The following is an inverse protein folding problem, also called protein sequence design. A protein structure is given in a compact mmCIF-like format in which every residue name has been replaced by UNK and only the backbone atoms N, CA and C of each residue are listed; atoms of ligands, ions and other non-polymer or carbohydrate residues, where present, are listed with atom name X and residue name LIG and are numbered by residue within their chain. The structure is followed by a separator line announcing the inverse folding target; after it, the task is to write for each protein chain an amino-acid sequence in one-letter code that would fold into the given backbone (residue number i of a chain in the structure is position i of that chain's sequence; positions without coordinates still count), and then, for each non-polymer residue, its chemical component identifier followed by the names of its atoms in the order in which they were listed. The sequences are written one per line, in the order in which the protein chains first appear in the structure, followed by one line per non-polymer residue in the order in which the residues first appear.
data_IF_526046236357
#
_entry.id   IF_526046236357
#
_cell.length_a   1.000
_cell.length_b   1.000
_cell.length_c   1.000
_cell.angle_alpha   90.00
_cell.angle_beta   90.00
_cell.angle_gamma   90.00
#
_symmetry.space_group_name_H-M   'P 1'
#
loop_
_entity.id
_entity.type
_entity.pdbx_description
1 polymer ?
#
# COMPACT_ATOMS: atom_id res chain seq x y z
N UNK A 1 -17.96 8.25 -10.84
CA UNK A 1 -18.56 7.77 -9.88
C UNK A 1 -16.88 7.78 -9.03
N UNK A 2 -16.79 8.65 -8.19
CA UNK A 2 -15.29 8.12 -8.00
C UNK A 2 -15.10 8.51 -6.19
N UNK A 3 -14.62 7.15 -5.53
CA UNK A 3 -14.59 7.13 -4.09
C UNK A 3 -14.00 8.40 -3.21
N UNK A 4 -14.44 9.70 -2.45
CA UNK A 4 -14.18 10.14 -2.21
C UNK A 4 -13.83 10.02 -0.56
N UNK A 5 -12.63 9.49 -0.32
CA UNK A 5 -12.06 9.02 0.86
C UNK A 5 -11.26 10.68 1.08
N UNK A 6 -11.96 11.33 2.09
CA UNK A 6 -11.33 12.11 2.89
C UNK A 6 -10.33 11.61 3.80
N UNK A 7 -8.73 11.99 3.10
CA UNK A 7 -7.76 11.18 3.63
C UNK A 7 -7.15 12.61 4.74
N UNK A 8 -7.80 13.15 5.88
CA UNK A 8 -6.51 14.56 6.41
C UNK A 8 -6.02 14.58 6.10
N UNK A 9 -4.99 15.66 5.59
CA UNK A 9 -3.52 16.41 5.84
C UNK A 9 -1.87 15.33 5.66
N UNK A 10 -1.49 15.63 4.62
CA UNK A 10 0.05 15.25 5.03
C UNK A 10 0.59 14.51 4.27
N UNK A 11 0.46 13.95 2.79
CA UNK A 11 0.95 13.00 2.19
C UNK A 11 2.13 13.20 0.87
N UNK A 12 2.27 14.81 0.81
CA UNK A 12 2.75 15.55 -0.90
C UNK A 12 4.27 14.80 -0.70
N UNK A 13 5.17 14.93 0.96
CA UNK A 13 6.12 15.04 0.95
C UNK A 13 6.99 13.56 0.47
N UNK A 14 6.32 12.67 1.26
CA UNK A 14 6.73 11.57 1.17
C UNK A 14 7.02 10.48 0.08
N UNK A 15 5.78 10.72 -0.94
CA UNK A 15 5.90 10.42 -1.98
C UNK A 15 6.77 10.77 -3.22
N UNK A 16 6.79 11.70 -3.06
CA UNK A 16 8.22 12.53 -4.34
C UNK A 16 8.96 12.01 -3.74
N UNK A 17 9.55 11.98 -2.59
CA UNK A 17 11.04 11.47 -2.46
C UNK A 17 11.34 10.08 -2.71
N UNK A 18 10.22 9.26 -2.22
CA UNK A 18 10.40 8.16 -3.12
C UNK A 18 10.29 7.85 -4.66
N UNK A 19 9.67 8.31 -5.38
CA UNK A 19 9.36 8.78 -6.89
C UNK A 19 11.04 9.51 -7.49
N UNK A 20 11.19 9.84 -6.93
CA UNK A 20 12.42 10.69 -6.86
C UNK A 20 14.13 9.67 -7.11
N UNK A 21 14.15 8.88 -6.15
CA UNK A 21 14.88 7.77 -6.18
C UNK A 21 14.72 6.52 -6.93
N UNK A 22 13.36 6.59 -7.49
CA UNK A 22 12.83 5.36 -8.18
C UNK A 22 13.09 5.85 -9.69
N UNK A 23 13.43 7.32 -10.24
CA UNK A 23 13.93 7.71 -11.40
C UNK A 23 15.50 8.06 -11.68
N UNK A 24 15.89 7.95 -10.32
CA UNK A 24 17.57 8.06 -10.70
C UNK A 24 18.27 6.88 -10.78
N UNK A 25 17.37 5.67 -9.93
CA UNK A 25 17.81 4.53 -10.40
C UNK A 25 17.73 4.28 -11.67
N UNK A 26 16.76 4.56 -12.11
CA UNK A 26 16.48 3.78 -13.77
C UNK A 26 17.16 4.72 -14.39
N UNK A 27 17.54 5.91 -14.32
CA UNK A 27 18.24 6.61 -15.48
C UNK A 27 19.93 6.07 -14.49
N UNK A 28 20.43 5.70 -14.09
CA UNK A 28 21.71 5.17 -13.38
C UNK A 28 21.40 4.17 -14.24
N UNK A 29 20.85 2.39 -14.52
CA UNK A 29 20.86 1.65 -15.27
C UNK A 29 20.83 2.05 -17.16
N UNK A 30 20.17 3.18 -17.41
CA UNK A 30 20.20 3.72 -18.48
C UNK A 30 21.32 4.18 -19.52
N UNK A 31 22.02 4.63 -18.31
CA UNK A 31 23.61 5.05 -18.62
C UNK A 31 24.63 4.23 -18.53
N UNK A 32 24.57 3.35 -18.20
CA UNK A 32 25.34 2.07 -17.91
C UNK A 32 25.01 0.86 -18.56
N UNK A 33 24.28 0.58 -19.37
CA UNK A 33 23.43 -0.30 -20.28
C UNK A 33 22.98 -1.43 -19.28
N UNK A 34 22.80 -1.45 -18.02
CA UNK A 34 22.48 -2.72 -17.21
C UNK A 34 20.94 -3.19 -17.45
N UNK A 35 21.03 -4.47 -17.62
CA UNK A 35 19.74 -5.17 -17.24
C UNK A 35 19.02 -4.76 -16.22
N UNK A 36 17.64 -4.17 -16.66
CA UNK A 36 16.66 -3.94 -15.20
C UNK A 36 15.17 -4.52 -15.46
N UNK A 37 15.19 -5.13 -14.72
CA UNK A 37 13.77 -6.22 -14.38
C UNK A 37 13.28 -5.64 -13.47
N UNK A 38 11.89 -5.27 -13.41
CA UNK A 38 10.79 -4.28 -12.89
C UNK A 38 10.14 -5.56 -12.84
N UNK A 39 9.05 -5.42 -11.32
CA UNK A 39 8.36 -5.86 -11.03
C UNK A 39 7.23 -5.76 -10.49
N UNK A 40 5.93 -5.93 -10.84
CA UNK A 40 4.49 -5.07 -10.96
C UNK A 40 3.92 -6.42 -9.77
N UNK A 41 3.84 -6.35 -8.63
CA UNK A 41 3.02 -7.26 -8.33
C UNK A 41 1.43 -6.73 -7.77
N UNK A 42 0.42 -7.67 -8.45
CA UNK A 42 -1.08 -7.29 -8.02
C UNK A 42 -1.14 -7.73 -6.70
N UNK A 43 -2.04 -7.10 -6.23
CA UNK A 43 -2.70 -6.89 -4.71
C UNK A 43 -1.89 -6.74 -3.59
N UNK A 44 -0.46 -6.85 -3.59
CA UNK A 44 1.07 -6.25 -2.97
C UNK A 44 0.40 -6.32 -1.34
N UNK A 45 -0.19 -5.04 -1.28
CA UNK A 45 -0.76 -5.18 0.24
C UNK A 45 -1.82 -6.35 0.94
N UNK A 46 -2.50 -6.57 0.23
CA UNK A 46 -3.08 -8.09 0.42
C UNK A 46 -2.48 -9.48 1.15
N UNK A 47 -1.17 -9.38 0.32
CA UNK A 47 -0.62 -10.19 0.43
C UNK A 47 0.59 -10.47 2.14
N UNK A 48 0.37 -8.77 3.05
CA UNK A 48 0.69 -9.06 3.80
C UNK A 48 -0.49 -8.72 5.19
N UNK A 49 0.08 -8.81 6.37
CA UNK A 49 -0.58 -8.96 7.05
C UNK A 49 -0.48 -7.42 8.22
N UNK A 50 -1.71 -7.03 8.98
CA UNK A 50 -1.71 -5.52 9.51
C UNK A 50 -0.99 -5.78 10.76
N UNK A 51 -0.40 -4.85 11.09
CA UNK A 51 0.41 -4.49 12.07
C UNK A 51 -0.18 -4.02 13.38
N UNK A 52 -1.30 -3.47 13.42
CA UNK A 52 -2.31 -2.86 14.15
C UNK A 52 -3.17 -3.23 13.77
N UNK A 53 -4.31 -3.05 14.66
CA UNK A 53 -6.20 -3.51 14.51
C UNK A 53 -6.14 -2.32 13.70
N UNK A 54 -7.03 -2.04 12.54
CA UNK A 54 -7.67 -1.03 11.97
C UNK A 54 -8.76 -1.11 11.99
N UNK A 55 -9.60 -0.27 12.19
CA UNK A 55 -11.37 -0.21 12.05
C UNK A 55 -11.73 0.64 11.14
N UNK A 56 -12.56 0.70 10.00
CA UNK A 56 -13.24 1.49 9.11
C UNK A 56 -14.84 2.02 9.26
N UNK A 57 -14.91 3.05 8.81
CA UNK A 57 -16.40 3.23 8.43
C UNK A 57 -17.36 2.13 7.40
N UNK A 58 -18.31 1.78 7.50
CA UNK A 58 -18.68 0.94 5.98
C UNK A 58 -18.93 1.89 5.03
N UNK A 59 -18.97 1.25 3.86
CA UNK A 59 -18.75 2.21 2.76
C UNK A 59 -20.47 2.57 2.43
N UNK A 60 -21.05 3.95 2.02
CA UNK A 60 -21.85 4.33 1.84
C UNK A 60 -22.60 3.80 1.04
N UNK A 61 -24.21 3.02 1.48
CA UNK A 61 -24.97 2.48 0.91
C UNK A 61 -24.97 1.04 1.83
N UNK A 62 -24.39 0.49 2.62
CA UNK A 62 -24.10 -0.62 3.20
C UNK A 62 -24.67 -0.41 5.06
N UNK A 63 -24.98 0.52 4.98
CA UNK A 63 -25.05 1.68 6.45
C UNK A 63 -26.72 1.03 6.91
N UNK A 64 -27.95 1.01 5.22
CA UNK A 64 -29.33 0.12 5.69
C UNK A 64 -29.64 -1.07 6.03
N UNK A 65 -28.26 -1.93 5.95
CA UNK A 65 -28.89 -3.38 5.62
C UNK A 65 -28.53 -3.59 7.12
N UNK A 66 -27.97 -3.22 7.82
CA UNK A 66 -27.05 -3.67 8.77
C UNK A 66 -27.60 -3.35 10.12
N UNK A 67 -27.91 -2.60 10.05
CA UNK A 67 -28.82 -1.15 11.59
C UNK A 67 -28.04 -0.42 12.42
N UNK A 68 -27.85 0.29 12.49
CA UNK A 68 -26.90 1.05 13.96
C UNK A 68 -25.48 1.47 13.32
N UNK A 69 -24.56 2.24 13.54
CA UNK A 69 -23.55 2.65 13.52
C UNK A 69 -22.66 1.32 13.97
N UNK A 70 -21.86 0.74 12.90
CA UNK A 70 -21.29 -0.20 12.66
C UNK A 70 -19.94 -0.09 11.64
N UNK A 71 -19.20 -0.33 12.55
CA UNK A 71 -17.63 -0.43 11.83
C UNK A 71 -17.09 -1.87 11.40
N UNK A 72 -16.10 -2.23 10.56
CA UNK A 72 -15.39 -2.57 10.06
C UNK A 72 -14.13 -3.21 10.52
N UNK A 73 -13.84 -4.27 10.61
CA UNK A 73 -11.89 -4.15 11.28
C UNK A 73 -11.97 -5.19 10.18
N UNK A 74 -10.38 -3.83 9.56
CA UNK A 74 -9.68 -4.69 8.32
C UNK A 74 -9.02 -6.26 8.46
N UNK A 75 -8.71 -7.16 8.00
CA UNK A 75 -8.21 -7.83 7.89
C UNK A 75 -7.03 -8.03 7.41
N UNK A 76 -6.70 -7.11 6.33
CA UNK A 76 -5.58 -7.54 5.22
C UNK A 76 -5.03 -5.68 5.22
N UNK A 77 -3.83 -5.16 5.12
CA UNK A 77 -3.24 -3.79 4.53
C UNK A 77 -4.48 -3.35 3.16
N UNK A 78 -4.83 -1.98 3.16
CA UNK A 78 -5.38 -1.52 2.18
C UNK A 78 -4.32 -0.16 1.41
N UNK A 79 -4.94 -0.07 0.60
CA UNK A 79 -4.22 1.92 -0.36
C UNK A 79 -4.97 2.36 1.11
N UNK A 80 -3.50 3.54 1.19
CA UNK A 80 -3.95 4.48 1.71
C UNK A 80 -3.40 4.58 3.33
N UNK A 81 -3.49 3.09 3.91
CA UNK A 81 -2.98 3.14 5.03
C UNK A 81 -1.51 3.47 5.24
N UNK A 82 -1.04 4.34 6.44
CA UNK A 82 0.75 4.45 6.75
C UNK A 82 1.43 2.84 6.45
N UNK A 83 0.76 2.20 7.19
CA UNK A 83 1.10 1.00 7.31
C UNK A 83 1.00 0.16 6.38
N UNK A 84 0.51 0.32 5.71
CA UNK A 84 0.60 -1.03 4.16
C UNK A 84 2.22 -1.18 3.42
N UNK A 85 3.14 0.10 3.25
CA UNK A 85 3.99 -0.14 2.56
C UNK A 85 4.73 -0.47 2.96
N UNK A 86 4.97 -0.48 4.75
CA UNK A 86 5.82 -1.34 5.28
C UNK A 86 5.67 -2.71 5.90
N UNK A 87 4.14 -3.28 6.05
CA UNK A 87 3.49 -3.86 5.97
C UNK A 87 4.47 -5.41 4.77
N UNK A 88 3.76 -4.75 3.46
CA UNK A 88 4.66 -5.35 2.73
C UNK A 88 5.91 -5.76 2.09
N UNK A 89 6.80 -4.40 2.41
CA UNK A 89 7.98 -4.96 2.53
C UNK A 89 8.52 -5.82 3.25
N UNK A 90 7.96 -5.63 4.49
CA UNK A 90 8.35 -6.69 5.38
C UNK A 90 8.44 -7.87 4.93
N UNK A 91 6.76 -8.64 4.89
CA UNK A 91 6.39 -9.57 4.03
C UNK A 91 7.08 -10.12 2.91
N UNK A 92 7.39 -9.26 1.92
CA UNK A 92 8.10 -9.69 0.69
C UNK A 92 10.36 -9.97 1.10
N UNK A 93 10.63 -8.84 1.59
CA UNK A 93 11.94 -9.14 2.32
C UNK A 93 11.93 -11.09 3.07
N UNK A 94 11.06 -11.20 3.97
CA UNK A 94 11.25 -12.58 4.21
C UNK A 94 10.32 -13.49 3.47
N UNK A 95 10.35 -13.78 2.30
CA UNK A 95 9.33 -14.30 1.27
C UNK A 95 11.01 -14.78 0.98
N UNK A 96 11.28 -13.40 0.57
CA UNK A 96 12.39 -14.31 -0.38
C UNK A 96 13.90 -14.34 0.08
N UNK A 97 13.98 -13.88 1.35
CA UNK A 97 14.77 -14.47 2.20
C UNK A 97 15.07 -15.74 2.03
N UNK A 98 13.73 -16.47 2.20
CA UNK A 98 13.12 -17.84 2.02
C UNK A 98 13.47 -19.10 1.50
N UNK A 99 13.43 -17.96 -0.18
CA UNK A 99 13.73 -18.96 -0.96
C UNK A 99 15.34 -18.80 -1.44
N UNK A 100 16.01 -18.36 -0.65
CA UNK A 100 17.94 -18.17 -0.64
C UNK A 100 18.30 -19.57 -0.21
#
# INVERSE_FOLDING_TARGET
MGLHLKIQGGWLNQEIHSQSLVKGFTQMHANFEWPLHQLDVKHAFLNSELEEEVYMDLAPGFEKIHGGEKVCKLKRPLYGLKQSPRAWLDKFTKSIQSYG
#
